data_IF_546856123497
#
_entry.id   IF_546856123497
#
_cell.length_a   1.000
_cell.length_b   1.000
_cell.length_c   1.000
_cell.angle_alpha   90.00
_cell.angle_beta   90.00
_cell.angle_gamma   90.00
#
_symmetry.space_group_name_H-M   'P 1'
#
loop_
_entity.id
_entity.type
_entity.pdbx_description
1 polymer ?
#
# COMPACT_ATOMS: atom_id res chain seq x y z
N UNK A 1 26.52 13.25 -14.60
CA UNK A 1 25.82 13.96 -14.04
C UNK A 1 24.95 14.93 -14.93
N UNK A 2 26.00 15.76 -15.76
CA UNK A 2 25.04 16.87 -16.42
C UNK A 2 24.43 16.99 -17.67
N UNK A 3 25.33 15.75 -18.63
CA UNK A 3 24.40 15.40 -19.54
C UNK A 3 22.89 14.53 -19.19
N UNK A 4 22.75 13.82 -18.14
CA UNK A 4 21.26 13.42 -17.87
C UNK A 4 20.15 14.78 -17.60
N UNK A 5 21.11 15.77 -17.27
CA UNK A 5 19.94 16.71 -16.81
C UNK A 5 19.24 17.39 -18.16
N UNK A 6 19.26 17.29 -19.38
CA UNK A 6 18.81 18.03 -20.33
C UNK A 6 18.20 17.45 -21.49
N UNK A 7 18.42 16.13 -21.40
CA UNK A 7 17.26 15.08 -22.10
C UNK A 7 16.36 14.63 -21.76
N UNK A 8 14.63 14.48 -22.12
CA UNK A 8 13.88 14.18 -21.64
C UNK A 8 13.90 12.48 -22.30
N UNK A 9 14.71 11.60 -22.41
CA UNK A 9 14.86 10.16 -23.08
C UNK A 9 14.21 8.95 -22.31
N UNK A 10 13.76 8.15 -22.62
CA UNK A 10 13.20 6.90 -21.68
C UNK A 10 14.50 6.07 -20.57
N UNK A 11 15.62 6.54 -21.23
CA UNK A 11 17.00 6.29 -20.21
C UNK A 11 16.80 7.54 -18.92
N UNK A 12 16.83 8.24 -19.18
CA UNK A 12 16.78 9.44 -18.12
C UNK A 12 15.57 9.33 -17.12
N UNK A 13 14.39 9.20 -17.72
CA UNK A 13 12.77 8.71 -16.72
C UNK A 13 13.34 7.17 -15.79
N UNK A 14 13.82 6.19 -16.70
CA UNK A 14 14.35 5.37 -16.03
C UNK A 14 15.36 5.79 -14.59
N UNK A 15 16.18 6.24 -14.74
CA UNK A 15 18.12 7.15 -14.32
C UNK A 15 17.03 7.53 -12.67
N UNK A 16 16.23 8.24 -13.02
CA UNK A 16 15.50 9.43 -12.03
C UNK A 16 14.76 8.48 -11.08
N UNK A 17 14.07 7.25 -11.88
CA UNK A 17 12.92 6.27 -11.25
C UNK A 17 13.78 5.51 -9.97
N UNK A 18 15.20 5.10 -10.90
CA UNK A 18 16.21 4.06 -9.90
C UNK A 18 16.84 5.30 -9.03
N UNK A 19 16.72 6.13 -9.18
CA UNK A 19 17.71 6.92 -7.87
C UNK A 19 16.06 7.71 -6.74
N UNK A 20 15.03 7.61 -7.65
CA UNK A 20 13.86 7.71 -6.27
C UNK A 20 13.73 6.69 -5.48
N UNK A 21 13.99 5.77 -5.89
CA UNK A 21 14.07 4.06 -5.52
C UNK A 21 15.18 4.05 -4.62
N UNK A 22 16.23 4.78 -4.69
CA UNK A 22 17.68 4.37 -4.21
C UNK A 22 17.20 5.24 -2.73
N UNK A 23 17.12 6.90 -3.14
CA UNK A 23 16.75 7.57 -1.54
C UNK A 23 15.40 6.77 -0.79
N UNK A 24 14.17 6.22 -1.05
CA UNK A 24 13.60 5.77 -0.40
C UNK A 24 14.21 4.54 0.81
N UNK A 25 14.67 3.48 -0.59
CA UNK A 25 15.82 2.80 0.65
C UNK A 25 16.28 3.23 1.60
N UNK A 26 16.86 4.75 1.78
CA UNK A 26 17.88 5.66 2.05
C UNK A 26 16.21 6.05 3.19
N UNK A 27 15.67 6.42 3.16
CA UNK A 27 14.75 6.77 4.17
C UNK A 27 14.49 8.43 3.73
N UNK A 28 15.19 8.69 2.79
CA UNK A 28 15.58 10.52 2.33
C UNK A 28 13.89 10.51 1.39
N UNK A 29 12.75 10.76 1.86
CA UNK A 29 11.69 10.92 1.81
C UNK A 29 11.26 11.66 1.05
N UNK A 30 11.80 13.18 0.73
CA UNK A 30 11.80 14.54 0.07
C UNK A 30 12.65 14.32 -1.18
N UNK A 31 13.86 13.25 -0.86
CA UNK A 31 14.61 13.37 -2.18
C UNK A 31 14.27 12.39 -3.33
N UNK A 32 13.08 10.94 -2.73
CA UNK A 32 12.49 10.12 -3.05
C UNK A 32 11.56 11.35 -4.39
N UNK A 33 10.84 11.76 -3.62
CA UNK A 33 9.59 13.02 -4.43
C UNK A 33 10.37 13.56 -5.26
N UNK A 34 11.31 14.36 -4.96
CA UNK A 34 11.71 15.67 -6.16
C UNK A 34 12.07 14.84 -7.28
N UNK A 35 13.44 13.00 -7.12
CA UNK A 35 13.16 12.45 -8.23
C UNK A 35 12.18 11.85 -8.70
N UNK A 36 10.99 11.39 -8.21
CA UNK A 36 9.97 11.49 -8.84
C UNK A 36 9.36 12.25 -9.36
N UNK A 37 9.41 13.21 -9.20
CA UNK A 37 9.10 14.51 -10.08
C UNK A 37 9.79 14.75 -11.16
N UNK A 38 10.75 14.42 -10.88
CA UNK A 38 11.96 14.88 -12.41
C UNK A 38 11.85 13.62 -13.29
N UNK A 39 11.43 12.17 -12.80
CA UNK A 39 11.16 11.06 -13.60
C UNK A 39 9.80 11.53 -14.25
N UNK A 40 8.81 11.52 -13.65
CA UNK A 40 7.36 11.96 -14.28
C UNK A 40 7.41 13.26 -15.31
N UNK A 41 7.84 14.21 -15.11
CA UNK A 41 8.20 15.46 -16.20
C UNK A 41 8.77 15.18 -17.18
N UNK A 42 10.00 14.50 -17.18
CA UNK A 42 10.72 14.23 -18.01
C UNK A 42 9.89 12.89 -19.27
N UNK A 43 8.71 11.99 -18.65
CA UNK A 43 7.96 10.90 -19.00
C UNK A 43 7.61 11.54 -19.61
N UNK A 44 6.45 12.66 -19.16
CA UNK A 44 5.44 13.54 -19.97
C UNK A 44 6.14 13.95 -21.17
N UNK A 45 7.29 14.40 -21.03
CA UNK A 45 7.71 15.48 -22.31
C UNK A 45 8.29 14.33 -23.58
N UNK A 46 8.57 13.06 -22.96
CA UNK A 46 9.19 11.89 -23.79
C UNK A 46 7.76 11.80 -24.39
N UNK A 47 6.80 11.30 -23.88
CA UNK A 47 5.31 10.95 -24.41
C UNK A 47 4.73 11.91 -25.17
N UNK A 48 4.43 13.37 -24.91
CA UNK A 48 3.84 14.36 -25.74
C UNK A 48 4.79 15.01 -26.97
N UNK A 49 6.22 14.49 -26.53
CA UNK A 49 6.65 15.61 -28.09
C UNK A 49 7.39 14.39 -29.02
N UNK A 50 7.11 12.93 -28.87
CA UNK A 50 7.39 11.51 -29.47
C UNK A 50 6.36 11.02 -30.17
N UNK A 51 6.40 11.01 -31.59
CA UNK A 51 4.94 10.17 -32.15
C UNK A 51 5.10 8.57 -31.31
N UNK A 52 4.50 8.58 -30.75
CA UNK A 52 5.14 6.99 -30.35
C UNK A 52 4.24 5.85 -30.82
N UNK A 53 4.93 4.75 -31.52
CA UNK A 53 3.86 3.71 -32.21
C UNK A 53 4.08 2.68 -30.70
N UNK A 54 2.87 2.33 -29.65
CA UNK A 54 2.49 1.89 -29.07
C UNK A 54 2.84 0.34 -28.61
N UNK A 55 2.54 -0.58 -30.32
CA UNK A 55 3.13 -1.75 -30.59
C UNK A 55 4.87 -2.56 -30.21
N UNK A 56 5.36 -1.22 -30.35
CA UNK A 56 6.93 -1.66 -30.29
C UNK A 56 6.91 -1.74 -28.89
N UNK A 57 8.30 -3.06 -28.94
CA UNK A 57 8.98 -3.54 -27.57
C UNK A 57 9.63 -1.83 -26.96
N UNK A 58 9.81 -0.95 -27.70
CA UNK A 58 10.09 0.49 -26.89
C UNK A 58 9.42 1.10 -26.27
N UNK A 59 8.32 1.01 -26.58
CA UNK A 59 7.17 1.62 -26.93
C UNK A 59 6.23 1.06 -25.24
N UNK A 60 6.76 -0.65 -25.23
CA UNK A 60 6.57 -1.41 -23.75
C UNK A 60 7.51 -0.70 -22.94
N UNK A 61 8.61 -0.99 -22.88
CA UNK A 61 9.23 0.00 -21.45
C UNK A 61 9.05 1.56 -21.32
N UNK A 62 8.43 2.32 -21.66
CA UNK A 62 8.10 3.58 -21.79
C UNK A 62 6.32 3.49 -21.41
N UNK A 63 5.66 2.32 -21.25
CA UNK A 63 4.27 2.15 -21.00
C UNK A 63 4.59 1.80 -19.16
N UNK A 64 5.75 0.90 -19.27
CA UNK A 64 6.39 0.62 -17.76
C UNK A 64 6.30 1.95 -17.08
N UNK A 65 7.35 2.67 -17.77
CA UNK A 65 8.17 3.78 -17.08
C UNK A 65 7.11 4.68 -16.40
N UNK A 66 6.08 5.02 -17.40
CA UNK A 66 5.09 5.85 -17.01
C UNK A 66 3.96 5.44 -15.81
N UNK A 67 3.82 4.03 -15.83
CA UNK A 67 3.01 3.99 -14.99
C UNK A 67 3.68 3.32 -13.57
N UNK A 68 5.10 3.77 -13.48
CA UNK A 68 5.80 3.19 -12.71
C UNK A 68 5.80 4.89 -11.76
N UNK A 69 5.81 6.17 -12.31
CA UNK A 69 5.90 7.10 -12.30
C UNK A 69 4.48 7.43 -11.75
N UNK A 70 3.60 7.11 -12.28
CA UNK A 70 2.26 7.13 -11.53
C UNK A 70 2.30 6.74 -10.20
N UNK A 71 2.15 5.55 -10.19
CA UNK A 71 2.19 4.49 -9.66
C UNK A 71 3.07 5.03 -7.94
N UNK A 72 4.40 6.02 -8.17
CA UNK A 72 4.87 6.05 -7.26
C UNK A 72 4.63 7.44 -6.59
N UNK A 73 4.40 8.33 -7.33
CA UNK A 73 3.53 9.78 -7.31
C UNK A 73 2.26 9.77 -6.70
N UNK A 74 1.27 8.77 -7.15
CA UNK A 74 0.22 8.88 -6.30
C UNK A 74 -0.16 9.02 -4.64
N UNK A 75 1.22 7.46 -4.46
CA UNK A 75 1.16 6.89 -2.58
C UNK A 75 1.63 8.66 -2.21
N UNK A 76 2.87 9.25 -2.48
CA UNK A 76 3.11 10.60 -2.10
C UNK A 76 1.59 11.80 -1.89
N UNK A 77 1.24 11.46 -3.13
CA UNK A 77 -0.09 12.71 -3.00
C UNK A 77 -0.80 12.09 -2.55
N UNK A 78 -1.56 10.86 -1.84
CA UNK A 78 -2.62 10.95 -1.43
C UNK A 78 -2.56 11.04 0.49
N UNK A 79 -1.11 10.69 0.28
CA UNK A 79 -0.64 10.26 1.82
C UNK A 79 0.15 11.73 2.52
N UNK A 80 0.25 12.90 1.70
CA UNK A 80 1.53 13.96 1.95
C UNK A 80 0.54 15.41 1.61
N UNK A 81 -0.37 15.48 0.61
CA UNK A 81 -1.15 16.23 0.00
C UNK A 81 -0.03 16.89 -1.10
N UNK A 82 1.05 16.17 -1.60
CA UNK A 82 2.30 16.65 -2.31
C UNK A 82 1.66 16.84 -3.76
N UNK A 83 1.77 18.23 -4.20
CA UNK A 83 1.29 18.56 -5.67
C UNK A 83 2.10 17.57 -6.86
N UNK A 84 0.99 16.70 -7.65
CA UNK A 84 1.16 15.99 -8.29
C UNK A 84 1.92 16.68 -9.88
N UNK A 85 2.58 16.23 -10.81
CA UNK A 85 3.23 16.76 -12.04
C UNK A 85 2.06 17.30 -13.25
N UNK A 86 1.05 16.19 -13.00
CA UNK A 86 -0.20 16.25 -13.96
C UNK A 86 0.21 15.23 -15.11
N UNK A 87 1.29 14.13 -14.28
CA UNK A 87 1.31 12.84 -15.69
C UNK A 87 -0.26 12.29 -15.42
N UNK A 88 -0.97 12.33 -14.42
CA UNK A 88 -1.99 11.63 -14.51
C UNK A 88 -3.19 11.83 -15.48
N UNK A 89 -2.80 13.44 -16.26
CA UNK A 89 -3.68 13.58 -17.30
C UNK A 89 -3.52 12.98 -18.56
N UNK A 90 -2.51 11.87 -18.42
CA UNK A 90 -1.77 10.79 -20.13
C UNK A 90 -2.48 9.46 -19.55
N UNK A 91 -3.06 8.72 -18.60
CA UNK A 91 -3.83 7.97 -18.30
C UNK A 91 -4.65 7.66 -19.41
N UNK A 92 -5.62 7.77 -20.02
CA UNK A 92 -6.38 7.37 -20.96
C UNK A 92 -5.35 7.26 -22.34
N UNK A 93 -4.20 7.99 -22.75
CA UNK A 93 -3.17 7.95 -23.93
C UNK A 93 -2.23 6.54 -24.25
N UNK A 94 -1.89 6.55 -22.45
CA UNK A 94 -0.84 5.60 -22.42
C UNK A 94 -1.54 4.43 -22.14
N UNK A 95 -1.46 3.16 -22.90
CA UNK A 95 -1.56 1.67 -22.50
C UNK A 95 -1.37 1.18 -21.20
N UNK A 96 -1.96 0.29 -21.39
CA UNK A 96 -1.08 -0.89 -20.02
C UNK A 96 0.19 -1.60 -20.86
N UNK A 97 1.10 -1.81 -19.95
CA UNK A 97 2.53 -2.58 -20.34
C UNK A 97 1.60 -3.84 -20.45
N UNK A 98 2.07 -4.57 -22.03
CA UNK A 98 2.51 -6.35 -22.29
C UNK A 98 3.37 -7.01 -21.89
N UNK A 99 5.14 -6.68 -21.05
CA UNK A 99 5.72 -7.40 -21.01
C UNK A 99 6.83 -7.74 -21.93
N UNK A 100 6.41 -7.22 -23.13
CA UNK A 100 7.30 -7.90 -24.52
C UNK A 100 8.76 -8.65 -23.75
N UNK A 101 9.14 -9.55 -24.37
CA UNK A 101 10.68 -9.61 -24.13
C UNK A 101 11.31 -10.07 -22.92
N UNK A 102 10.01 -10.29 -21.65
CA UNK A 102 10.46 -10.83 -20.36
C UNK A 102 10.75 -12.40 -20.72
N UNK A 103 10.18 -13.05 -21.60
CA UNK A 103 10.74 -14.34 -21.77
C UNK A 103 12.05 -14.63 -22.21
N UNK A 104 13.43 -15.06 -21.92
CA UNK A 104 14.81 -15.82 -22.15
C UNK A 104 15.42 -15.05 -22.70
N UNK A 105 16.45 -14.45 -21.42
CA UNK A 105 18.10 -13.98 -21.77
C UNK A 105 18.69 -14.81 -21.01
N UNK A 106 18.56 -15.65 -20.06
CA UNK A 106 18.89 -16.31 -19.24
C UNK A 106 18.13 -17.68 -19.12
N UNK A 107 19.50 -18.51 -19.43
CA UNK A 107 18.82 -19.86 -20.35
C UNK A 107 18.23 -20.96 -18.94
N UNK A 108 17.43 -20.51 -18.53
CA UNK A 108 16.46 -21.13 -17.43
C UNK A 108 15.01 -21.87 -17.65
N UNK A 109 15.07 -23.07 -18.39
CA UNK A 109 13.88 -23.89 -19.06
C UNK A 109 12.73 -23.63 -18.17
N UNK A 110 11.40 -23.48 -19.37
CA UNK A 110 10.48 -24.00 -18.70
C UNK A 110 9.54 -24.25 -17.41
N UNK A 111 9.78 -24.02 -16.44
CA UNK A 111 9.06 -23.92 -15.30
C UNK A 111 9.81 -22.85 -14.11
N UNK A 112 8.34 -22.23 -13.71
CA UNK A 112 8.04 -20.71 -12.65
C UNK A 112 7.82 -19.57 -13.48
N UNK A 113 6.92 -18.55 -14.67
CA UNK A 113 7.41 -17.52 -15.10
C UNK A 113 7.04 -16.79 -13.68
N UNK A 114 8.17 -15.60 -13.87
CA UNK A 114 7.84 -14.57 -12.93
C UNK A 114 6.71 -13.84 -12.92
N UNK A 115 5.55 -14.12 -12.23
CA UNK A 115 4.56 -13.11 -12.11
C UNK A 115 4.16 -11.84 -11.97
N UNK A 116 5.71 -11.23 -11.94
CA UNK A 116 5.81 -9.54 -11.50
C UNK A 116 5.07 -8.82 -12.13
N UNK A 117 4.74 -8.90 -13.57
CA UNK A 117 3.81 -8.53 -14.65
C UNK A 117 2.42 -8.20 -14.01
N UNK A 118 1.68 -9.47 -13.75
CA UNK A 118 0.50 -9.45 -13.17
C UNK A 118 0.13 -8.84 -11.36
N UNK A 119 1.54 -8.74 -11.12
CA UNK A 119 1.39 -7.66 -9.66
C UNK A 119 1.78 -6.17 -10.09
N UNK A 120 2.61 -5.91 -10.94
CA UNK A 120 2.37 -4.61 -11.32
C UNK A 120 1.21 -3.67 -11.84
N UNK A 121 0.37 -4.73 -12.85
CA UNK A 121 -0.81 -4.53 -13.49
C UNK A 121 -2.42 -4.34 -12.29
N UNK A 122 -2.45 -5.69 -11.52
CA UNK A 122 -2.89 -5.34 -9.93
C UNK A 122 -2.90 -4.23 -9.24
N UNK A 123 -1.37 -3.48 -8.72
CA UNK A 123 -1.46 -2.42 -8.21
C UNK A 123 -1.63 -1.16 -8.90
N UNK A 124 -1.73 -1.18 -10.48
CA UNK A 124 -2.26 -0.47 -11.10
C UNK A 124 -3.75 -0.04 -10.91
N UNK A 125 -4.29 -1.45 -11.36
CA UNK A 125 -6.12 -1.42 -10.84
C UNK A 125 -6.58 -0.88 -9.96
N UNK A 126 -5.57 -1.55 -8.54
CA UNK A 126 -5.86 -0.87 -7.13
C UNK A 126 -5.81 0.47 -6.71
N UNK A 127 -4.57 0.76 -7.23
CA UNK A 127 -5.09 2.41 -7.10
C UNK A 127 -5.99 3.78 -7.45
N UNK A 128 -6.77 2.95 -8.85
CA UNK A 128 -7.64 3.77 -9.27
C UNK A 128 -8.94 3.36 -8.26
N UNK A 129 -8.87 2.43 -7.32
CA UNK A 129 -10.34 2.15 -6.24
C UNK A 129 -9.32 2.76 -5.20
N UNK A 130 -8.45 2.52 -4.75
CA UNK A 130 -8.10 3.71 -3.39
C UNK A 130 -7.96 5.51 -3.58
N UNK A 131 -7.44 5.75 -5.10
CA UNK A 131 -7.99 7.22 -5.20
C UNK A 131 -9.63 7.38 -4.91
N UNK A 132 -10.65 6.68 -5.49
CA UNK A 132 -11.70 6.77 -5.42
C UNK A 132 -12.64 6.21 -4.18
N UNK A 133 -11.89 5.57 -3.35
CA UNK A 133 -11.83 5.99 -1.85
C UNK A 133 -11.67 7.04 -0.77
N UNK A 134 -10.59 7.45 -1.34
CA UNK A 134 -10.19 8.83 -0.82
C UNK A 134 -10.97 10.23 -0.94
N UNK A 135 -11.12 9.76 -2.41
CA UNK A 135 -12.28 11.32 -2.84
C UNK A 135 -13.57 10.72 -2.43
N UNK A 136 -14.05 9.49 -1.87
CA UNK A 136 -15.48 9.79 -1.40
C UNK A 136 -15.53 10.13 -0.23
N UNK A 137 -14.38 9.87 0.79
CA UNK A 137 -14.66 9.22 2.10
C UNK A 137 -14.17 11.39 2.69
N UNK A 138 -13.36 11.77 1.77
CA UNK A 138 -12.86 12.92 2.56
C UNK A 138 -13.28 14.29 1.61
N UNK A 139 -14.23 14.06 0.49
CA UNK A 139 -15.57 14.87 0.05
C UNK A 139 -16.59 15.46 1.21
N UNK A 140 -17.11 13.59 1.59
CA UNK A 140 -18.27 13.93 2.54
C UNK A 140 -18.00 14.75 3.78
N UNK A 141 -16.30 15.16 4.22
CA UNK A 141 -16.29 15.72 5.09
C UNK A 141 -15.99 16.90 5.17
N UNK A 142 -14.93 17.42 3.87
CA UNK A 142 -15.20 19.16 3.24
C UNK A 142 -16.82 19.75 2.83
N UNK A 143 -17.78 18.94 2.82
CA UNK A 143 -19.23 19.41 2.51
C UNK A 143 -19.60 19.55 3.76
N UNK A 144 -19.45 18.88 4.87
CA UNK A 144 -19.85 19.32 5.91
C UNK A 144 -19.12 19.55 6.73
N UNK A 145 -18.35 20.45 6.47
CA UNK A 145 -17.47 21.50 7.70
C UNK A 145 -18.11 22.27 8.79
N UNK A 146 -19.49 22.29 8.99
CA UNK A 146 -20.38 22.69 9.89
C UNK A 146 -20.06 21.49 11.05
N UNK A 147 -19.38 19.86 11.06
CA UNK A 147 -20.01 19.36 12.19
C UNK A 147 -19.02 19.08 13.08
N UNK A 148 -18.01 19.84 13.35
CA UNK A 148 -17.73 20.19 15.06
C UNK A 148 -19.03 20.91 16.19
N UNK A 149 -20.35 21.38 15.65
CA UNK A 149 -21.20 21.78 16.50
C UNK A 149 -22.42 20.95 16.38
N UNK A 150 -22.28 20.07 15.66
CA UNK A 150 -23.67 19.45 15.29
C UNK A 150 -23.45 17.92 16.13
N UNK A 151 -24.40 17.88 16.84
CA UNK A 151 -25.22 16.32 17.53
C UNK A 151 -25.44 14.82 16.41
N UNK A 152 -24.94 15.48 15.21
CA UNK A 152 -25.03 14.64 14.04
C UNK A 152 -23.90 14.01 13.58
N UNK A 153 -23.72 12.52 13.17
CA UNK A 153 -22.52 12.15 12.71
C UNK A 153 -22.52 12.52 10.99
N UNK A 154 -21.92 13.21 10.42
CA UNK A 154 -21.94 13.66 9.32
C UNK A 154 -21.06 13.10 8.57
N UNK A 155 -20.55 11.47 8.54
CA UNK A 155 -19.41 10.79 7.92
C UNK A 155 -20.56 10.04 6.36
N UNK A 156 -19.61 10.09 5.62
CA UNK A 156 -20.22 9.15 4.57
C UNK A 156 -21.10 8.51 5.00
N UNK A 157 -22.00 7.72 4.31
CA UNK A 157 -23.29 7.42 3.86
C UNK A 157 -22.96 5.72 4.14
N UNK A 158 -23.65 4.93 4.74
CA UNK A 158 -23.50 3.49 5.09
C UNK A 158 -23.23 2.75 3.45
N UNK A 159 -24.23 2.94 2.74
CA UNK A 159 -24.78 2.47 1.43
C UNK A 159 -23.39 3.14 0.43
N UNK A 160 -22.75 3.79 0.69
CA UNK A 160 -21.78 3.82 -0.24
C UNK A 160 -20.14 3.40 0.44
N UNK A 161 -20.02 3.16 1.73
CA UNK A 161 -18.76 2.47 2.36
C UNK A 161 -19.55 0.76 1.75
N UNK A 162 -20.56 0.19 1.92
CA UNK A 162 -20.97 -0.77 1.33
C UNK A 162 -20.47 -1.15 -0.23
N UNK A 163 -21.02 -0.16 -1.16
CA UNK A 163 -20.46 -0.30 -2.23
C UNK A 163 -19.00 0.05 -2.48
N UNK A 164 -18.00 0.65 -1.88
CA UNK A 164 -17.03 1.01 -1.89
C UNK A 164 -16.12 -0.84 -1.70
N UNK A 165 -16.51 -1.11 -0.03
CA UNK A 165 -16.29 -2.36 0.25
C UNK A 165 -16.50 -3.41 -1.19
N UNK A 166 -17.52 -3.46 -2.02
CA UNK A 166 -17.97 -4.55 -2.82
C UNK A 166 -17.01 -4.59 -4.05
N UNK A 167 -16.65 -2.79 -4.46
CA UNK A 167 -15.98 -3.07 -5.47
C UNK A 167 -14.18 -3.44 -5.17
N UNK A 168 -13.63 -3.19 -3.91
CA UNK A 168 -12.86 -4.02 -3.14
C UNK A 168 -12.42 -5.26 -3.55
N UNK A 169 -13.50 -6.04 -2.84
CA UNK A 169 -13.67 -7.30 -3.07
C UNK A 169 -13.74 -8.21 -4.42
N UNK A 170 -14.22 -7.26 -5.24
CA UNK A 170 -14.38 -7.82 -6.23
C UNK A 170 -13.27 -7.56 -7.28
N UNK A 171 -12.48 -6.57 -6.67
CA UNK A 171 -10.88 -6.53 -7.57
C UNK A 171 -10.45 -7.84 -6.97
N UNK A 172 -10.15 -7.88 -5.76
CA UNK A 172 -9.62 -9.37 -5.19
C UNK A 172 -9.80 -10.68 -6.15
N UNK A 173 -11.48 -10.12 -6.31
CA UNK A 173 -12.47 -11.99 -6.82
C UNK A 173 -12.06 -11.69 -8.25
N UNK A 174 -11.30 -10.83 -8.72
CA UNK A 174 -11.15 -11.15 -10.52
C UNK A 174 -9.43 -10.93 -10.66
N UNK A 175 -8.68 -11.20 -9.89
CA UNK A 175 -7.42 -11.07 -9.37
C UNK A 175 -6.93 -12.35 -10.49
N UNK A 176 -6.06 -12.74 -11.59
CA UNK A 176 -5.01 -13.57 -12.15
C UNK A 176 -5.19 -14.93 -10.55
N UNK A 177 -5.62 -15.63 -11.02
CA UNK A 177 -5.24 -16.93 -9.82
C UNK A 177 -4.13 -17.33 -9.09
N UNK A 178 -2.66 -16.79 -10.27
CA UNK A 178 -1.72 -16.76 -8.89
C UNK A 178 -1.40 -15.50 -8.11
N UNK A 179 -2.31 -14.70 -8.20
CA UNK A 179 -2.37 -13.64 -7.25
C UNK A 179 -3.43 -13.57 -5.96
N UNK A 180 -4.39 -14.72 -6.58
CA UNK A 180 -5.77 -14.52 -5.66
C UNK A 180 -5.70 -14.92 -4.44
N UNK A 181 -5.99 -14.44 -3.23
CA UNK A 181 -6.22 -14.84 -1.85
C UNK A 181 -7.55 -14.52 -0.78
N UNK A 182 -7.62 -14.99 0.15
CA UNK A 182 -8.84 -15.11 0.68
C UNK A 182 -8.23 -14.67 2.52
N UNK A 183 -9.22 -13.92 3.22
CA UNK A 183 -8.33 -13.44 4.17
C UNK A 183 -8.07 -14.74 4.98
N UNK A 184 -8.05 -15.75 4.87
CA UNK A 184 -7.85 -17.24 5.75
C UNK A 184 -6.32 -17.85 4.95
N UNK A 185 -5.88 -17.34 3.47
CA UNK A 185 -4.71 -17.58 3.13
C UNK A 185 -3.94 -16.18 2.91
N UNK A 186 -4.07 -15.54 4.47
CA UNK A 186 -3.39 -14.09 3.63
C UNK A 186 -1.73 -14.21 3.89
N UNK A 187 -1.41 -15.16 4.76
CA UNK A 187 0.01 -15.07 5.11
C UNK A 187 0.51 -16.55 3.50
N UNK A 188 -0.38 -16.86 3.08
CA UNK A 188 0.08 -18.30 2.35
C UNK A 188 0.82 -17.69 1.10
N UNK A 189 1.46 -18.68 0.62
CA UNK A 189 2.39 -18.78 -1.20
C UNK A 189 0.62 -18.69 -2.00
N UNK A 190 1.09 -17.68 -2.56
CA UNK A 190 0.58 -17.17 -3.98
C UNK A 190 -0.07 -18.48 -4.83
N UNK A 191 -0.93 -18.80 -5.42
CA UNK A 191 -1.57 -19.85 -6.00
C UNK A 191 -0.82 -20.38 -7.25
N UNK A 192 0.82 -20.70 -7.31
CA UNK A 192 1.52 -21.04 -8.50
C UNK A 192 1.02 -22.42 -9.17
N UNK A 193 0.01 -22.84 -8.53
CA UNK A 193 -0.04 -24.52 -9.27
C UNK A 193 0.68 -25.24 -8.41
N UNK A 194 0.29 -26.70 -8.50
CA UNK A 194 1.07 -27.86 -8.21
C UNK A 194 2.64 -27.99 -8.18
N UNK A 195 3.10 -27.16 -8.68
CA UNK A 195 4.66 -27.56 -9.08
C UNK A 195 5.53 -26.69 -8.15
N UNK A 196 4.64 -25.39 -7.75
CA UNK A 196 5.50 -24.64 -6.47
C UNK A 196 5.65 -24.94 -5.03
N UNK A 197 5.05 -25.56 -4.19
CA UNK A 197 4.71 -25.99 -3.25
C UNK A 197 6.28 -26.24 -2.60
N UNK A 198 6.89 -25.55 -2.56
CA UNK A 198 8.23 -25.79 -1.25
C UNK A 198 8.16 -25.70 0.01
N UNK A 199 7.23 -26.97 0.54
CA UNK A 199 7.21 -26.91 2.29
C UNK A 199 5.62 -26.77 2.94
N UNK A 200 5.61 -26.86 3.84
CA UNK A 200 4.21 -26.29 4.40
C UNK A 200 3.74 -25.19 4.49
N UNK A 201 4.99 -24.41 5.15
CA UNK A 201 5.39 -23.18 5.69
C UNK A 201 4.57 -22.51 5.25
N UNK A 202 3.84 -20.77 5.49
CA UNK A 202 3.44 -19.80 4.67
C UNK A 202 4.55 -19.15 4.61
N UNK A 203 4.26 -18.00 3.49
CA UNK A 203 4.86 -17.22 3.02
C UNK A 203 5.17 -16.09 4.10
N UNK A 204 4.34 -15.60 4.96
CA UNK A 204 4.22 -15.11 5.80
C UNK A 204 4.48 -15.35 7.52
N UNK A 205 5.57 -15.27 7.93
CA UNK A 205 5.47 -15.55 9.34
C UNK A 205 5.38 -14.39 10.47
N UNK A 206 5.15 -15.02 11.85
CA UNK A 206 5.63 -13.85 12.81
C UNK A 206 6.62 -14.00 13.93
N UNK A 207 7.61 -15.45 13.35
CA UNK A 207 8.78 -15.54 14.09
C UNK A 207 9.95 -15.16 12.97
N UNK A 208 10.85 -15.23 13.68
CA UNK A 208 11.98 -14.76 12.75
C UNK A 208 12.87 -15.70 12.29
N UNK A 209 12.12 -16.66 11.05
CA UNK A 209 12.45 -17.87 10.74
C UNK A 209 13.98 -16.85 9.67
N UNK A 210 14.61 -18.18 9.78
CA UNK A 210 16.13 -17.86 8.82
C UNK A 210 15.25 -17.49 7.04
N UNK A 211 15.72 -16.00 6.71
CA UNK A 211 15.72 -15.68 5.26
C UNK A 211 15.65 -16.77 4.85
N UNK A 212 14.74 -17.02 3.87
CA UNK A 212 14.53 -18.25 2.63
C UNK A 212 15.96 -17.90 1.85
N UNK A 213 17.35 -17.87 1.46
CA UNK A 213 18.21 -17.40 1.26
C UNK A 213 17.88 -17.57 -0.53
N UNK A 214 16.85 -17.89 -0.86
CA UNK A 214 16.55 -18.47 -2.43
C UNK A 214 14.96 -18.17 -2.50
N UNK A 215 14.80 -17.04 -2.16
CA UNK A 215 13.76 -16.51 -2.96
C UNK A 215 13.49 -16.00 -4.29
N UNK A 216 13.62 -16.52 -5.50
CA UNK A 216 13.27 -16.24 -6.98
C UNK A 216 12.32 -14.83 -6.78
N UNK A 217 13.36 -13.20 -7.04
CA UNK A 217 12.65 -12.04 -7.82
C UNK A 217 11.72 -11.30 -6.84
N UNK A 218 12.56 -11.42 -4.99
CA UNK A 218 11.09 -10.60 -4.41
C UNK A 218 9.92 -11.18 -3.99
N UNK A 219 9.50 -11.97 -4.64
CA UNK A 219 7.75 -12.41 -4.51
C UNK A 219 7.36 -12.32 -3.08
N UNK A 220 8.31 -12.09 -2.06
CA UNK A 220 7.93 -12.28 -0.78
C UNK A 220 7.36 -10.67 -0.44
N UNK A 221 8.16 -9.33 -0.94
CA UNK A 221 8.08 -8.06 -1.38
C UNK A 221 6.73 -7.63 -1.80
N UNK A 222 6.74 -7.88 -3.30
CA UNK A 222 5.51 -8.12 -4.45
C UNK A 222 4.38 -8.28 -3.78
N UNK A 223 4.25 -10.01 -2.89
CA UNK A 223 3.05 -10.36 -2.38
C UNK A 223 2.67 -9.39 -1.33
N UNK A 224 3.61 -9.11 -0.19
CA UNK A 224 3.44 -8.34 0.70
C UNK A 224 2.52 -7.05 0.53
N UNK A 225 3.16 -6.41 -0.62
CA UNK A 225 2.93 -5.18 -0.78
C UNK A 225 1.52 -5.27 -1.66
N UNK A 226 1.20 -5.60 -2.33
CA UNK A 226 0.10 -5.94 -2.68
C UNK A 226 -1.05 -6.27 -2.09
N UNK A 227 -1.09 -7.30 -1.03
CA UNK A 227 -1.89 -7.19 0.12
C UNK A 227 -1.90 -6.74 1.04
N UNK A 228 -1.25 -6.12 1.47
CA UNK A 228 -0.99 -4.75 2.33
C UNK A 228 -2.08 -3.79 2.23
N UNK A 229 -1.53 -3.20 0.35
CA UNK A 229 -2.48 -2.32 0.17
C UNK A 229 -3.80 -2.50 0.33
N UNK A 230 -3.92 -4.09 -0.31
CA UNK A 230 -5.56 -4.20 0.24
C UNK A 230 -6.10 -4.00 1.21
N UNK A 231 -5.38 -4.57 2.24
CA UNK A 231 -6.04 -4.51 3.55
C UNK A 231 -5.91 -2.46 4.36
N UNK A 232 -5.05 -1.82 4.08
CA UNK A 232 -4.84 -0.78 3.94
C UNK A 232 -6.34 0.09 3.59
N UNK A 233 -6.69 -0.06 1.84
CA UNK A 233 -7.70 0.28 1.67
C UNK A 233 -9.04 -0.23 2.22
N UNK A 234 -9.19 -1.64 2.31
CA UNK A 234 -9.94 -1.67 3.02
C UNK A 234 -10.27 -0.81 4.68
N UNK A 235 -8.79 -0.55 5.17
CA UNK A 235 -9.38 -0.36 6.62
C UNK A 235 -9.93 1.33 6.21
N UNK A 236 -9.32 2.07 5.51
CA UNK A 236 -9.65 3.14 5.10
C UNK A 236 -10.92 3.58 4.82
N UNK A 237 -12.04 2.52 4.16
CA UNK A 237 -13.03 2.04 4.05
C UNK A 237 -14.08 2.44 5.34
N UNK A 238 -13.42 1.25 6.29
CA UNK A 238 -13.93 1.52 7.40
C UNK A 238 -13.96 2.37 8.15
N UNK A 239 -12.62 3.33 8.50
CA UNK A 239 -12.26 4.24 9.20
C UNK A 239 -12.97 4.91 9.63
N UNK A 240 -13.85 5.05 8.98
CA UNK A 240 -14.88 6.30 9.66
C UNK A 240 -16.11 5.97 10.91
N UNK A 241 -16.16 4.91 10.95
CA UNK A 241 -16.74 3.95 11.79
C UNK A 241 -16.09 4.19 13.06
N UNK A 242 -14.46 4.09 13.13
CA UNK A 242 -13.69 4.22 14.15
C UNK A 242 -13.66 5.46 14.54
N UNK A 243 -13.54 6.58 13.47
CA UNK A 243 -14.35 8.08 14.36
C UNK A 243 -15.19 7.96 14.63
N UNK A 244 -16.52 7.76 14.22
CA UNK A 244 -17.93 7.64 14.96
C UNK A 244 -17.90 6.74 16.24
N UNK A 245 -16.85 5.63 16.68
CA UNK A 245 -16.92 4.78 17.83
C UNK A 245 -16.58 6.10 19.05
N UNK A 246 -15.40 6.37 18.58
CA UNK A 246 -14.29 7.36 19.13
C UNK A 246 -15.37 8.76 19.80
N UNK A 247 -15.98 9.29 18.75
CA UNK A 247 -16.54 10.82 19.14
C UNK A 247 -18.22 10.55 19.28
N UNK A 248 -18.98 9.69 18.46
CA UNK A 248 -20.58 9.32 18.92
C UNK A 248 -20.84 8.21 19.23
N UNK A 249 -20.23 7.81 20.33
CA UNK A 249 -20.48 6.26 20.68
C UNK A 249 -21.87 6.10 21.15
N UNK A 250 -22.56 7.22 21.75
CA UNK A 250 -24.52 7.12 21.64
C UNK A 250 -24.89 6.86 20.34
N UNK A 251 -24.55 7.14 19.05
CA UNK A 251 -24.67 7.33 17.93
C UNK A 251 -24.98 5.74 17.32
N UNK A 252 -24.15 5.05 17.59
CA UNK A 252 -23.62 3.50 17.09
C UNK A 252 -24.85 2.91 17.04
N UNK A 253 -25.36 2.34 15.56
CA UNK A 253 -26.01 1.54 15.55
C UNK A 253 -25.09 -0.11 15.62
N UNK A 254 -25.83 -1.17 15.24
CA UNK A 254 -25.05 -2.85 15.23
C UNK A 254 -24.38 -2.87 14.21
N UNK A 255 -24.85 -2.01 12.81
CA UNK A 255 -24.14 -2.10 11.83
C UNK A 255 -23.00 -1.06 11.54
N UNK A 256 -23.03 -0.19 12.11
CA UNK A 256 -21.98 1.06 12.64
C UNK A 256 -20.59 0.22 13.62
N UNK A 257 -21.05 -0.59 14.32
CA UNK A 257 -20.10 -1.33 15.15
C UNK A 257 -19.45 -2.34 14.79
N UNK A 258 -20.19 -3.46 13.34
CA UNK A 258 -19.92 -4.10 12.62
C UNK A 258 -18.51 -3.51 12.03
N UNK A 259 -18.99 -2.50 10.78
CA UNK A 259 -17.96 -1.80 9.93
C UNK A 259 -17.22 -1.32 11.08
N UNK A 260 -17.40 -0.83 12.00
CA UNK A 260 -15.68 -0.57 13.44
C UNK A 260 -15.03 -1.41 13.35
N UNK A 261 -15.60 -2.50 13.62
CA UNK A 261 -15.05 -4.17 13.76
C UNK A 261 -14.06 -4.23 12.63
N UNK A 262 -15.10 -3.99 11.31
CA UNK A 262 -14.13 -4.73 10.34
C UNK A 262 -12.88 -3.77 9.61
N UNK A 263 -13.55 -2.63 10.12
CA UNK A 263 -11.80 -1.55 9.88
C UNK A 263 -10.89 -2.08 11.30
N UNK A 264 -11.18 -2.22 12.01
CA UNK A 264 -9.78 -2.65 13.04
C UNK A 264 -9.33 -3.67 12.49
N UNK A 265 -9.80 -4.93 11.89
CA UNK A 265 -9.22 -6.67 11.56
C UNK A 265 -8.66 -6.41 10.13
N UNK A 266 -9.17 -5.37 9.34
CA UNK A 266 -8.71 -4.80 8.44
C UNK A 266 -7.03 -3.39 8.85
N UNK A 267 -6.41 -3.33 10.09
CA UNK A 267 -5.88 -2.85 9.94
C UNK A 267 -5.05 -3.92 10.93
N UNK A 268 -4.78 -4.95 11.21
CA UNK A 268 -4.23 -6.19 11.95
C UNK A 268 -3.08 -6.82 11.03
N UNK A 269 -2.40 -7.40 11.44
CA UNK A 269 -1.38 -8.38 10.88
C UNK A 269 -0.61 -7.87 9.25
N UNK A 270 -0.55 -6.92 8.46
CA UNK A 270 -0.22 -6.86 7.52
C UNK A 270 0.74 -7.69 7.41
N UNK A 271 1.03 -8.10 5.87
CA UNK A 271 1.99 -8.91 5.62
C UNK A 271 3.47 -8.57 5.34
N UNK A 272 3.41 -6.81 4.89
CA UNK A 272 4.39 -6.13 5.24
C UNK A 272 5.00 -6.31 6.43
N UNK A 273 4.75 -6.35 7.80
CA UNK A 273 5.10 -6.32 9.29
C UNK A 273 5.29 -7.75 9.21
N UNK A 274 4.95 -8.72 8.60
CA UNK A 274 5.33 -9.84 8.63
C UNK A 274 7.36 -10.16 8.28
N UNK A 275 7.65 -11.29 8.89
CA UNK A 275 8.49 -11.90 8.05
C UNK A 275 8.22 -12.61 6.23
N UNK A 276 8.98 -12.67 5.30
CA UNK A 276 10.55 -12.09 5.57
C UNK A 276 10.48 -10.26 5.24
N UNK A 277 9.27 -9.32 4.69
CA UNK A 277 9.56 -8.37 4.31
C UNK A 277 9.75 -7.58 6.08
N UNK A 278 9.69 -7.60 7.03
CA UNK A 278 9.76 -6.82 8.43
C UNK A 278 11.64 -7.25 8.42
N UNK A 279 12.29 -8.09 8.23
CA UNK A 279 13.51 -8.63 7.83
C UNK A 279 14.05 -7.30 6.99
N UNK A 280 13.52 -7.01 5.42
CA UNK A 280 14.32 -6.19 4.65
C UNK A 280 13.10 -5.14 4.66
N UNK A 281 13.18 -3.94 5.66
CA UNK A 281 12.67 -3.21 5.56
C UNK A 281 13.12 -2.13 4.91
N UNK A 282 14.52 -1.64 4.48
CA UNK A 282 14.70 -0.71 3.54
C UNK A 282 14.47 -1.03 2.08
N UNK A 283 14.35 -2.16 1.88
CA UNK A 283 14.08 -2.97 0.31
C UNK A 283 12.05 -2.71 -0.05
N UNK A 284 11.15 -2.05 1.19
CA UNK A 284 9.63 -1.98 1.14
C UNK A 284 9.58 -0.57 0.25
N UNK A 285 8.72 -0.41 -0.60
CA UNK A 285 8.54 0.68 -1.37
C UNK A 285 7.94 1.47 -0.69
N UNK A 286 7.61 2.54 -0.50
CA UNK A 286 6.99 4.00 0.32
C UNK A 286 7.34 3.47 1.41
N UNK A 287 8.01 3.41 2.18
CA UNK A 287 8.46 3.14 3.44
C UNK A 287 7.93 4.11 4.81
N UNK A 288 8.24 5.31 4.32
CA UNK A 288 7.49 6.20 4.65
C UNK A 288 5.92 6.62 4.71
N UNK A 289 5.20 6.17 4.31
CA UNK A 289 3.58 5.57 4.02
C UNK A 289 3.38 4.58 4.71
N UNK A 290 4.45 3.56 4.78
CA UNK A 290 3.69 2.43 5.77
C UNK A 290 4.33 2.88 7.08
N UNK A 291 5.35 3.44 7.80
CA UNK A 291 5.71 4.18 8.99
C UNK A 291 4.51 4.77 9.46
N UNK A 292 4.43 6.69 9.08
CA UNK A 292 3.42 7.09 9.03
C UNK A 292 1.82 6.26 9.65
N UNK A 293 1.19 5.40 8.85
CA UNK A 293 0.22 4.49 8.60
C UNK A 293 0.30 3.59 9.62
N UNK A 294 1.52 3.04 10.61
CA UNK A 294 1.73 2.30 11.77
C UNK A 294 1.29 3.20 12.51
N UNK A 295 1.89 4.04 12.63
CA UNK A 295 1.56 5.63 13.80
C UNK A 295 -0.27 5.48 13.82
N UNK A 296 -0.41 6.07 13.11
CA UNK A 296 -2.04 6.16 13.09
C UNK A 296 -3.04 4.99 13.83
N UNK A 297 -2.08 3.61 13.34
CA UNK A 297 -3.29 2.35 13.50
C UNK A 297 -2.93 2.31 15.07
N UNK A 298 -1.47 2.43 15.62
CA UNK A 298 -1.23 1.86 16.68
C UNK A 298 -1.82 3.30 17.84
N UNK A 299 -1.61 4.21 17.48
CA UNK A 299 -2.98 5.36 18.04
C UNK A 299 -3.94 4.79 18.59
N UNK A 300 -4.96 4.38 17.19
CA UNK A 300 -6.10 3.48 17.41
C UNK A 300 -6.14 2.11 18.18
N UNK A 301 -5.04 1.24 18.14
CA UNK A 301 -5.51 0.49 18.56
C UNK A 301 -5.02 0.74 20.37
N UNK A 302 -4.54 1.49 20.80
CA UNK A 302 -4.43 2.02 21.99
C UNK A 302 -5.79 2.53 22.54
N UNK A 303 -6.36 3.10 21.69
CA UNK A 303 -7.65 3.80 22.06
C UNK A 303 -8.55 2.29 22.31
N UNK A 304 -8.55 1.33 21.61
CA UNK A 304 -9.18 -0.02 21.95
C UNK A 304 -9.09 -0.19 23.70
N UNK A 305 -8.13 -0.07 24.20
CA UNK A 305 -8.24 -0.12 25.46
C UNK A 305 -8.43 0.64 26.56
N UNK A 306 -8.58 2.10 25.99
CA UNK A 306 -8.86 3.44 26.92
C UNK A 306 -10.27 3.32 26.54
N UNK A 307 -10.54 3.98 25.69
CA UNK A 307 -12.41 4.00 25.03
C UNK A 307 -13.13 2.47 25.47
N UNK A 308 -14.71 3.21 25.99
CA UNK A 308 -15.62 2.12 25.89
C UNK A 308 -15.83 1.77 25.02
N UNK A 309 -16.52 2.21 24.17
CA UNK A 309 -17.03 1.86 23.09
C UNK A 309 -16.47 0.67 21.97
N UNK A 310 -15.34 1.28 21.85
CA UNK A 310 -14.15 0.87 20.91
C UNK A 310 -13.96 -0.58 21.74
N UNK A 311 -13.29 -0.44 22.58
CA UNK A 311 -13.10 -1.57 23.88
C UNK A 311 -14.24 -3.11 23.64
N UNK A 312 -15.88 -2.68 23.83
CA UNK A 312 -16.68 -3.27 23.84
C UNK A 312 -16.40 -4.06 22.33
N UNK A 313 -16.68 -3.23 20.90
CA UNK A 313 -16.73 -3.63 19.89
C UNK A 313 -15.79 -4.52 19.52
N UNK A 314 -14.86 -4.22 20.22
CA UNK A 314 -12.71 -4.85 20.13
C UNK A 314 -13.28 -6.53 20.90
N UNK A 315 -13.76 -6.26 22.16
CA UNK A 315 -13.89 -7.71 22.71
C UNK A 315 -14.88 -8.75 21.88
N UNK A 316 -16.09 -8.32 21.43
CA UNK A 316 -17.42 -8.81 20.87
C UNK A 316 -17.05 -9.37 19.60
N UNK A 317 -16.19 -8.62 18.60
CA UNK A 317 -16.07 -9.07 17.50
C UNK A 317 -14.50 -8.82 16.66
N UNK A 318 -13.38 -9.03 17.51
CA UNK A 318 -12.46 -8.54 17.28
C UNK A 318 -11.08 -9.39 17.69
N UNK A 319 -10.23 -10.93 17.11
CA UNK A 319 -9.39 -10.86 17.61
C UNK A 319 -8.31 -10.43 18.37
N UNK A 320 -8.56 -10.69 19.79
CA UNK A 320 -7.42 -10.01 20.46
C UNK A 320 -6.01 -10.26 20.81
N UNK A 321 -5.44 -11.72 19.88
CA UNK A 321 -4.47 -11.93 19.92
C UNK A 321 -4.21 -11.56 18.44
N UNK A 322 -4.80 -11.25 17.58
CA UNK A 322 -4.14 -10.28 16.53
C UNK A 322 -3.92 -9.17 16.60
N UNK A 323 -4.76 -8.62 17.58
CA UNK A 323 -4.33 -7.21 18.10
C UNK A 323 -3.15 -6.98 19.00
N UNK A 324 -2.71 -7.14 19.71
CA UNK A 324 -1.48 -8.03 20.63
C UNK A 324 -0.13 -7.97 19.39
N UNK A 325 -0.55 -9.19 18.65
CA UNK A 325 0.46 -9.70 18.05
C UNK A 325 0.58 -8.40 17.02
N UNK A 326 -0.13 -7.87 16.06
CA UNK A 326 0.07 -6.53 15.50
C UNK A 326 0.55 -5.59 15.82
N UNK A 327 0.43 -5.30 17.30
CA UNK A 327 0.83 -3.72 18.50
C UNK A 327 2.21 -3.73 18.52
N UNK A 328 2.31 -5.33 18.51
CA UNK A 328 3.93 -6.07 18.90
C UNK A 328 4.52 -5.66 17.41
N UNK A 329 4.08 -6.01 16.49
CA UNK A 329 4.81 -5.52 14.82
C UNK A 329 5.15 -4.76 14.43
N UNK A 330 4.08 -3.96 14.71
CA UNK A 330 4.19 -2.08 14.22
C UNK A 330 5.07 -1.56 15.60
N UNK A 331 5.17 -1.69 16.28
CA UNK A 331 5.96 -1.20 17.40
C UNK A 331 7.71 -1.40 17.09
N UNK A 332 7.96 -2.82 16.60
CA UNK A 332 8.87 -3.25 16.45
C UNK A 332 9.89 -2.77 15.01
N UNK A 333 8.38 -2.31 14.00
CA UNK A 333 8.88 -1.47 12.67
C UNK A 333 9.41 -0.82 13.18
N UNK A 334 8.67 0.84 13.63
CA UNK A 334 9.04 1.89 14.18
C UNK A 334 10.60 1.93 15.21
N UNK A 335 10.62 0.86 15.75
CA UNK A 335 11.86 1.03 16.78
C UNK A 335 13.07 0.65 16.12
N UNK A 336 13.02 -0.58 14.64
CA UNK A 336 14.36 -0.71 13.85
C UNK A 336 14.30 0.34 13.21
N UNK A 337 13.38 1.19 12.46
CA UNK A 337 13.66 1.89 11.34
C UNK A 337 14.09 3.51 11.92
N UNK A 338 13.83 3.82 12.88
CA UNK A 338 13.93 5.01 13.53
C UNK A 338 15.70 4.93 13.53
N UNK A 339 16.49 4.50 13.60
CA UNK A 339 17.71 4.40 13.66
C UNK A 339 18.43 5.25 12.16
N UNK A 340 17.33 5.09 11.10
CA UNK A 340 17.95 5.67 9.90
C UNK A 340 16.62 6.38 9.22
N UNK A 341 15.65 6.85 9.80
CA UNK A 341 13.96 7.77 9.64
C UNK A 341 13.86 8.75 10.98
N UNK A 342 14.15 9.94 10.41
CA UNK A 342 13.59 10.72 11.15
C UNK A 342 12.22 10.92 11.70
N UNK A 343 11.15 10.58 10.98
CA UNK A 343 10.08 10.55 11.46
C UNK A 343 9.37 9.24 12.52
N UNK A 344 10.50 8.08 11.86
CA UNK A 344 10.04 6.80 12.95
C UNK A 344 11.07 7.68 14.16
N UNK A 345 11.77 7.94 14.43
CA UNK A 345 12.34 8.56 15.43
C UNK A 345 11.98 9.72 16.43
N UNK A 346 11.04 10.79 15.55
CA UNK A 346 10.43 11.24 16.17
C UNK A 346 8.77 10.41 16.71
N UNK A 347 8.01 9.88 16.05
CA UNK A 347 6.94 8.96 16.53
C UNK A 347 7.71 8.07 17.46
N UNK A 348 8.79 7.51 17.80
CA UNK A 348 9.09 6.66 18.96
C UNK A 348 9.00 7.66 20.44
N UNK A 349 9.51 8.81 20.12
CA UNK A 349 9.60 9.33 21.26
C UNK A 349 8.15 9.14 22.03
N UNK A 350 7.06 9.60 21.23
CA UNK A 350 5.42 9.03 21.37
C UNK A 350 4.78 8.04 21.23
N UNK A 351 5.22 7.16 20.98
CA UNK A 351 4.71 5.68 21.13
C UNK A 351 5.34 5.10 21.62
N UNK A 352 6.40 5.48 22.22
CA UNK A 352 7.80 4.11 23.04
C UNK A 352 6.74 4.42 24.82
N UNK A 353 6.48 5.32 25.19
CA UNK A 353 6.04 6.05 26.40
C UNK A 353 4.91 5.16 26.46
N UNK A 354 3.93 5.51 25.61
CA UNK A 354 2.18 5.23 25.91
C UNK A 354 1.51 4.10 25.50
N UNK A 355 3.27 2.59 25.15
CA UNK A 355 3.06 1.66 25.26
C UNK A 355 3.85 0.94 25.97
N UNK A 356 4.73 1.52 26.64
CA UNK A 356 5.42 1.00 28.03
C UNK A 356 4.92 0.72 29.31
N UNK A 357 3.61 0.95 29.56
CA UNK A 357 2.77 0.92 30.76
C UNK A 357 1.80 -0.62 30.80
#
# INVERSE_FOLDING_TARGET
MGFIMHQCTLENVQIHLLESAYYEACARHMDFWRATVAASTSCQILIKCESIDWSTPRADLIKRAYWACMLSEDMYHLELDLSQTGIHTLEDQVPLPYFHGSESNYGSSSDGKSHFQYHFLAMIALRRLVARIHESIHCCESSNSSAELSEDYGGPPVHVIKELARQLESWRSLLPRPLQWSDNDKTEFPNMGSAGRQGTDPLFSMDRGSVPINHRDNLDIMTAQLRTQFYYARFMIYRPFVYKALHFPELMTEEDQICCALAIQSACLWPLVLAPPKNKKRLVPHLFTWTQNFVGILLILRMTTENECLKKICNERVNRKDLEQTTTLMLEWIQDIKQVDGIAEWSWKMLGPLYSR
#
